data_IF_135659949989
#
_entry.id   IF_135659949989
#
_cell.length_a   1.000
_cell.length_b   1.000
_cell.length_c   1.000
_cell.angle_alpha   90.00
_cell.angle_beta   90.00
_cell.angle_gamma   90.00
#
_symmetry.space_group_name_H-M   'P 1'
#
loop_
_entity.id
_entity.type
_entity.pdbx_description
1 polymer ?
#
# COMPACT_ATOMS: atom_id res chain seq x y z
N UNK A 1 20.93 7.10 -14.61
CA UNK A 1 19.80 6.81 -14.16
C UNK A 1 19.35 7.16 -13.04
N UNK A 2 18.38 8.12 -13.15
CA UNK A 2 17.43 9.10 -11.64
C UNK A 2 16.83 7.62 -11.08
N UNK A 3 17.11 7.23 -9.11
CA UNK A 3 17.16 6.21 -8.78
C UNK A 3 15.31 6.60 -7.95
N UNK A 4 14.53 5.90 -8.82
CA UNK A 4 12.90 6.38 -8.43
C UNK A 4 12.81 6.49 -6.57
N UNK A 5 13.08 7.36 -6.21
CA UNK A 5 12.92 8.10 -4.92
C UNK A 5 11.71 8.50 -4.19
N UNK A 6 11.02 7.68 -3.51
CA UNK A 6 10.03 8.03 -2.73
C UNK A 6 10.26 8.77 -1.52
N UNK A 7 10.46 10.54 -1.34
CA UNK A 7 11.20 11.09 -0.35
C UNK A 7 9.74 11.68 0.75
N UNK A 8 9.96 11.66 1.96
CA UNK A 8 9.46 12.97 2.57
C UNK A 8 10.49 14.15 3.37
N UNK A 9 10.58 15.16 3.06
CA UNK A 9 11.33 16.15 4.01
C UNK A 9 10.32 16.81 5.03
N UNK A 10 10.83 16.59 6.67
CA UNK A 10 10.33 17.28 7.63
C UNK A 10 8.60 17.27 7.41
N UNK A 11 8.18 15.97 6.81
CA UNK A 11 6.63 16.06 6.58
C UNK A 11 5.97 16.24 8.51
N UNK A 12 4.90 16.99 8.17
CA UNK A 12 3.95 17.16 9.47
C UNK A 12 2.81 17.13 8.79
N UNK A 13 1.96 16.36 9.59
CA UNK A 13 0.20 16.49 9.42
C UNK A 13 -0.43 16.99 10.91
N UNK A 14 -1.28 17.74 10.71
CA UNK A 14 -2.32 18.14 11.65
C UNK A 14 -3.91 18.06 11.64
N UNK A 15 -4.32 17.54 12.50
CA UNK A 15 -6.17 17.68 12.18
C UNK A 15 -6.54 18.50 13.41
N UNK A 16 -6.89 19.53 13.54
CA UNK A 16 -6.99 20.88 14.13
C UNK A 16 -5.84 20.82 15.11
N UNK A 17 -6.34 20.03 16.66
CA UNK A 17 -5.27 20.04 17.76
C UNK A 17 -4.15 18.83 17.56
N UNK A 18 -4.34 17.69 17.04
CA UNK A 18 -4.11 16.78 16.94
C UNK A 18 -3.12 16.76 16.29
N UNK A 19 -1.39 16.33 16.30
CA UNK A 19 -0.59 16.28 15.69
C UNK A 19 -0.62 14.79 15.46
N UNK A 20 -0.70 14.12 14.02
CA UNK A 20 -0.82 12.91 13.59
C UNK A 20 0.66 12.80 13.33
N UNK A 21 1.39 13.48 12.28
CA UNK A 21 3.01 13.64 12.02
C UNK A 21 3.22 14.35 11.90
N UNK A 22 4.46 14.13 13.07
CA UNK A 22 5.77 15.49 13.77
C UNK A 22 6.65 15.36 13.02
N UNK A 23 7.52 16.12 12.06
CA UNK A 23 9.06 16.21 11.29
C UNK A 23 9.40 14.84 11.12
N UNK A 24 8.47 14.42 10.14
CA UNK A 24 8.81 12.49 9.22
C UNK A 24 9.59 13.47 8.40
N UNK A 25 10.99 12.64 8.35
CA UNK A 25 11.64 12.68 7.13
C UNK A 25 11.94 10.94 6.53
N UNK A 26 11.89 10.70 5.60
CA UNK A 26 12.01 8.80 5.30
C UNK A 26 12.25 9.06 3.78
N UNK A 27 12.91 8.25 3.19
CA UNK A 27 13.22 7.52 2.33
C UNK A 27 12.57 5.73 1.90
N UNK A 28 12.05 5.96 0.35
CA UNK A 28 11.72 4.71 0.08
C UNK A 28 12.22 4.69 -1.38
N UNK A 29 13.03 3.58 -1.20
CA UNK A 29 13.79 2.91 -2.88
C UNK A 29 12.89 1.71 -3.72
N UNK A 30 13.15 2.13 -4.81
CA UNK A 30 12.52 0.57 -5.50
C UNK A 30 13.29 -0.66 -5.62
N UNK A 31 12.48 -1.40 -5.47
CA UNK A 31 12.92 -3.31 -5.70
C UNK A 31 13.33 -3.41 -3.72
N UNK A 32 12.14 -2.25 -2.94
CA UNK A 32 12.34 -2.75 -1.19
C UNK A 32 10.82 -2.70 -1.13
N UNK A 33 10.44 -3.81 0.00
CA UNK A 33 9.35 -3.51 0.89
C UNK A 33 9.77 -3.11 1.71
N UNK A 34 9.08 -2.07 2.26
CA UNK A 34 9.54 -0.96 3.52
C UNK A 34 7.65 -1.20 4.06
N UNK A 35 8.27 -1.95 5.36
CA UNK A 35 7.22 -2.60 6.38
C UNK A 35 7.20 -1.18 7.22
N UNK A 36 6.10 -1.17 7.49
CA UNK A 36 5.46 0.26 8.37
C UNK A 36 5.08 -0.13 9.63
N UNK A 37 6.33 -0.09 11.05
CA UNK A 37 5.40 -0.75 12.14
C UNK A 37 4.96 0.58 13.15
N UNK A 38 4.25 0.34 14.55
CA UNK A 38 4.37 1.24 15.36
C UNK A 38 2.48 0.49 16.07
N UNK A 39 2.45 1.21 17.06
CA UNK A 39 1.03 1.20 17.99
C UNK A 39 -0.07 1.66 17.09
N UNK A 40 -1.59 0.97 17.58
CA UNK A 40 -2.84 2.51 17.13
C UNK A 40 -2.46 3.87 17.34
N UNK A 41 -2.55 4.07 16.44
CA UNK A 41 -2.46 6.26 16.33
C UNK A 41 -1.22 6.58 16.36
N UNK A 42 0.04 5.47 15.68
CA UNK A 42 1.12 5.60 15.53
C UNK A 42 1.47 7.17 14.65
N UNK A 43 0.26 7.18 13.64
CA UNK A 43 0.26 8.12 12.71
C UNK A 43 0.24 7.05 11.26
N UNK A 44 0.39 5.98 11.17
CA UNK A 44 1.08 5.11 9.99
C UNK A 44 -0.30 4.95 9.35
N UNK A 45 -1.34 5.06 8.85
CA UNK A 45 -2.60 5.02 7.97
C UNK A 45 -2.37 6.59 7.48
N UNK A 46 -2.22 7.76 8.31
CA UNK A 46 -2.34 9.01 8.31
C UNK A 46 -0.85 8.99 7.16
N UNK A 47 0.22 8.42 7.79
CA UNK A 47 1.43 8.52 6.27
C UNK A 47 1.31 8.19 5.08
N UNK A 48 0.51 6.88 4.66
CA UNK A 48 -0.14 6.28 3.74
C UNK A 48 -1.06 7.22 3.00
N UNK A 49 -2.10 7.78 3.75
CA UNK A 49 -2.57 8.79 3.21
C UNK A 49 -2.33 9.97 2.66
N UNK A 50 -0.87 10.58 3.14
CA UNK A 50 -0.21 11.53 2.66
C UNK A 50 0.73 10.92 1.11
N UNK A 51 1.19 9.63 1.46
CA UNK A 51 1.46 8.85 0.01
C UNK A 51 0.89 8.56 -0.70
N UNK A 52 -0.40 8.31 -0.69
CA UNK A 52 -0.90 8.39 -2.01
C UNK A 52 -1.78 9.63 -2.57
N UNK A 53 -1.48 10.66 -1.86
CA UNK A 53 -2.32 11.97 -2.18
C UNK A 53 -3.86 12.02 -1.36
N UNK A 54 -4.10 11.32 -0.92
CA UNK A 54 -5.39 11.22 -0.04
C UNK A 54 -5.64 12.85 0.57
N UNK A 55 -4.12 12.77 1.28
CA UNK A 55 -4.44 13.57 2.20
C UNK A 55 -3.51 14.75 2.07
N UNK A 56 -2.97 16.08 1.94
CA UNK A 56 -1.92 16.77 1.89
C UNK A 56 -0.92 16.85 3.06
N UNK A 57 0.36 17.55 3.51
CA UNK A 57 1.01 17.50 4.46
C UNK A 57 0.48 18.92 4.66
N UNK A 58 0.85 19.24 6.56
CA UNK A 58 0.63 20.57 7.05
C UNK A 58 1.71 21.56 6.86
N UNK A 59 3.11 20.99 7.10
CA UNK A 59 4.65 21.43 6.19
C UNK A 59 5.09 20.50 5.96
N UNK A 60 6.56 20.65 5.38
CA UNK A 60 7.10 19.91 4.47
C UNK A 60 6.81 19.00 3.47
N UNK A 61 7.58 18.44 2.44
CA UNK A 61 7.77 18.15 1.53
C UNK A 61 7.46 16.46 1.39
N UNK A 62 6.76 16.10 0.36
CA UNK A 62 6.65 14.82 -0.41
C UNK A 62 6.87 14.85 -1.46
N UNK A 63 8.46 14.07 -2.08
CA UNK A 63 8.74 14.30 -3.69
C UNK A 63 8.63 12.50 -3.82
N UNK A 64 8.46 12.48 -5.04
CA UNK A 64 8.79 11.49 -6.21
C UNK A 64 9.43 11.61 -7.32
N UNK A 65 10.85 10.74 -7.31
CA UNK A 65 11.41 10.91 -8.17
C UNK A 65 11.96 12.26 -8.59
N UNK A 66 12.22 13.39 -7.44
CA UNK A 66 12.75 14.67 -7.67
C UNK A 66 11.06 15.67 -7.61
N UNK A 67 10.35 14.87 -8.35
CA UNK A 67 9.22 15.96 -8.47
C UNK A 67 8.36 16.04 -7.28
N UNK A 68 8.19 17.04 -6.75
CA UNK A 68 7.00 17.31 -5.66
C UNK A 68 5.19 16.18 -5.95
N UNK A 69 4.84 15.53 -4.97
CA UNK A 69 4.06 14.66 -5.30
C UNK A 69 2.67 15.33 -4.38
N UNK A 70 1.86 15.31 -5.07
CA UNK A 70 0.61 16.49 -4.54
C UNK A 70 -0.89 15.75 -5.46
N UNK A 71 -1.87 16.24 -5.03
CA UNK A 71 -3.40 15.32 -5.27
C UNK A 71 -3.73 16.08 -6.80
N UNK A 72 -2.72 16.71 -7.38
CA UNK A 72 -3.27 17.08 -9.39
C UNK A 72 -1.27 16.51 -9.72
N UNK A 73 -0.73 16.14 -8.91
CA UNK A 73 0.57 15.59 -9.85
C UNK A 73 -0.03 14.03 -10.89
N UNK A 74 0.22 14.63 -12.15
CA UNK A 74 0.41 13.15 -12.65
C UNK A 74 0.76 11.81 -12.08
N UNK A 75 2.13 11.75 -11.32
CA UNK A 75 2.48 11.12 -10.41
C UNK A 75 1.59 9.93 -9.84
N UNK A 76 0.44 10.42 -9.46
CA UNK A 76 -0.52 9.67 -8.74
C UNK A 76 -1.25 8.73 -10.08
N UNK A 77 -0.80 8.50 -10.54
CA UNK A 77 -0.94 7.33 -11.97
C UNK A 77 0.20 6.56 -11.80
N UNK A 78 1.07 6.61 -10.89
CA UNK A 78 2.00 5.76 -10.50
C UNK A 78 1.61 4.95 -9.25
N UNK A 79 0.98 5.38 -8.74
CA UNK A 79 0.22 5.08 -7.59
C UNK A 79 -0.31 3.96 -7.09
N UNK A 80 -0.08 2.75 -6.64
CA UNK A 80 -1.11 1.66 -6.58
C UNK A 80 -1.98 1.94 -5.09
N UNK A 81 -2.68 1.99 -4.06
CA UNK A 81 -3.12 1.95 -2.84
C UNK A 81 -4.22 0.57 -2.67
N UNK A 82 -3.98 0.56 -1.64
CA UNK A 82 -5.18 -0.92 -1.09
C UNK A 82 -5.06 0.06 0.84
N UNK A 83 -6.43 0.20 1.16
CA UNK A 83 -6.84 0.95 2.09
C UNK A 83 -7.40 0.28 3.01
N UNK A 84 -8.28 0.78 4.02
CA UNK A 84 -8.83 -0.01 4.88
C UNK A 84 -10.31 -0.57 4.55
N UNK A 85 -10.72 0.40 3.72
CA UNK A 85 -11.75 -0.06 2.78
C UNK A 85 -11.26 -0.24 1.38
N UNK A 86 -11.99 -1.65 0.68
CA UNK A 86 -11.46 -1.93 -0.32
C UNK A 86 -12.14 -0.98 -1.83
N UNK A 87 -12.41 0.37 -1.67
CA UNK A 87 -12.53 1.20 -2.54
C UNK A 87 -12.86 0.55 -3.77
N UNK A 88 -13.84 0.07 -3.51
CA UNK A 88 -14.50 -0.95 -5.32
C UNK A 88 -16.42 -0.14 -5.25
N UNK A 89 -16.73 -0.47 -6.41
CA UNK A 89 -18.21 0.04 -6.74
C UNK A 89 -19.31 -1.21 -6.32
N UNK A 90 -20.03 -1.28 -5.11
CA UNK A 90 -20.32 -2.71 -4.61
C UNK A 90 -21.44 -3.14 -5.57
N UNK A 91 -22.35 -2.18 -6.26
CA UNK A 91 -23.41 -2.92 -7.06
C UNK A 91 -22.82 -3.25 -8.46
N UNK A 92 -21.96 -2.93 -8.96
CA UNK A 92 -20.83 -3.96 -10.39
C UNK A 92 -20.32 -4.97 -9.72
N UNK A 93 -20.02 -5.42 -11.27
CA UNK A 93 -19.56 -6.96 -11.14
C UNK A 93 -18.00 -6.57 -10.60
N UNK A 94 -16.96 -7.87 -10.29
CA UNK A 94 -15.90 -7.56 -10.20
C UNK A 94 -15.08 -7.39 -11.93
N UNK A 95 -15.65 -7.48 -13.31
CA UNK A 95 -14.65 -7.29 -13.93
C UNK A 95 -15.23 -5.82 -14.83
N UNK A 96 -16.32 -5.23 -13.68
CA UNK A 96 -16.95 -3.98 -14.18
C UNK A 96 -16.39 -2.62 -13.38
N UNK A 97 -16.17 -3.38 -12.28
CA UNK A 97 -15.03 -2.16 -11.40
C UNK A 97 -13.88 -2.27 -12.24
N UNK A 98 -13.37 -3.18 -12.53
CA UNK A 98 -12.02 -3.13 -13.10
C UNK A 98 -11.76 -2.16 -14.18
N UNK A 99 -13.11 -2.51 -15.28
CA UNK A 99 -13.12 -1.28 -16.36
C UNK A 99 -13.55 -0.12 -16.18
N UNK A 100 -13.89 0.43 -14.74
CA UNK A 100 -14.58 1.61 -14.30
C UNK A 100 -12.60 2.14 -14.35
N UNK A 101 -11.93 1.48 -13.55
CA UNK A 101 -10.41 1.90 -13.03
C UNK A 101 -9.38 1.89 -14.17
N UNK A 102 -9.90 1.05 -15.32
CA UNK A 102 -9.10 1.06 -16.60
C UNK A 102 -9.57 2.09 -17.19
N UNK A 103 -10.58 2.09 -17.11
CA UNK A 103 -11.06 3.81 -18.20
C UNK A 103 -10.73 5.14 -17.19
N UNK A 104 -10.19 5.31 -15.78
CA UNK A 104 -9.95 6.30 -15.31
C UNK A 104 -8.14 6.31 -15.59
N UNK A 105 -8.10 5.19 -15.15
CA UNK A 105 -6.13 5.20 -16.03
C UNK A 105 -5.99 5.19 -17.08
N UNK A 106 -6.93 5.65 -17.92
CA UNK A 106 -6.82 5.74 -19.37
C UNK A 106 -6.27 4.44 -20.59
N UNK A 107 -6.43 3.22 -19.37
CA UNK A 107 -6.00 1.74 -20.26
C UNK A 107 -6.56 1.70 -21.77
N UNK A 108 -6.11 1.44 -22.78
CA UNK A 108 -7.14 1.32 -23.86
C UNK A 108 -6.60 -0.32 -23.89
N UNK A 109 -7.84 -1.29 -24.81
CA UNK A 109 -8.35 -2.44 -24.77
C UNK A 109 -7.68 -3.09 -23.43
N UNK A 110 -8.51 -2.50 -22.31
CA UNK A 110 -7.98 -3.38 -20.74
C UNK A 110 -8.81 -4.67 -20.71
N UNK A 111 -9.31 -5.19 -21.91
CA UNK A 111 -10.11 -6.53 -21.66
C UNK A 111 -9.23 -7.25 -20.98
N UNK A 112 -8.46 -7.69 -21.88
CA UNK A 112 -7.25 -9.25 -21.75
C UNK A 112 -6.48 -8.89 -20.45
N UNK A 113 -6.34 -7.54 -20.00
CA UNK A 113 -5.62 -7.20 -18.92
C UNK A 113 -6.60 -7.74 -17.80
N UNK A 114 -7.49 -7.07 -17.96
CA UNK A 114 -8.56 -7.52 -16.59
C UNK A 114 -8.81 -8.92 -16.15
N UNK A 115 -9.62 -9.57 -17.16
CA UNK A 115 -9.28 -10.85 -17.43
C UNK A 115 -7.96 -11.77 -16.69
N UNK A 116 -6.62 -11.63 -17.08
CA UNK A 116 -5.29 -11.91 -16.10
C UNK A 116 -5.01 -11.49 -15.21
N UNK A 117 -5.82 -9.91 -14.57
CA UNK A 117 -5.44 -9.89 -13.37
C UNK A 117 -6.99 -10.51 -12.23
N UNK A 118 -7.72 -10.65 -12.44
CA UNK A 118 -8.90 -11.42 -12.45
C UNK A 118 -8.38 -12.92 -11.80
N UNK A 119 -7.69 -13.38 -12.77
CA UNK A 119 -7.47 -14.74 -12.55
C UNK A 119 -6.15 -14.78 -11.51
N UNK A 120 -5.40 -13.62 -11.54
CA UNK A 120 -4.15 -13.46 -10.95
C UNK A 120 -4.64 -13.17 -8.97
N UNK A 121 -5.87 -12.87 -9.06
CA UNK A 121 -5.97 -12.67 -7.72
C UNK A 121 -7.37 -13.88 -7.15
N UNK A 122 -7.49 -14.57 -8.33
CA UNK A 122 -8.26 -15.85 -7.99
C UNK A 122 -9.90 -15.26 -7.94
N UNK A 123 -9.98 -14.40 -9.01
CA UNK A 123 -11.27 -14.19 -9.09
C UNK A 123 -12.11 -14.11 -10.50
N UNK A 124 -11.23 -15.15 -11.01
CA UNK A 124 -11.65 -15.70 -12.37
C UNK A 124 -13.07 -16.00 -12.66
N UNK A 125 -13.53 -17.02 -12.03
CA UNK A 125 -14.30 -18.05 -12.41
C UNK A 125 -15.97 -17.47 -11.43
N UNK A 126 -14.95 -16.61 -9.88
CA UNK A 126 -16.22 -16.15 -8.86
C UNK A 126 -17.48 -14.95 -9.78
N UNK A 127 -18.83 -15.76 -9.16
CA UNK A 127 -19.80 -15.41 -9.65
C UNK A 127 -19.54 -13.98 -11.05
N UNK A 128 -19.46 -14.08 -12.22
CA UNK A 128 -18.66 -12.87 -12.80
C UNK A 128 -20.04 -12.41 -12.96
N UNK A 129 -21.28 -12.26 -12.99
CA UNK A 129 -21.94 -11.07 -13.28
C UNK A 129 -22.83 -10.69 -10.97
N UNK A 130 -22.16 -10.92 -10.47
CA UNK A 130 -22.69 -10.84 -9.10
C UNK A 130 -21.88 -9.59 -8.87
N UNK A 131 -23.03 -8.48 -8.31
CA UNK A 131 -22.16 -7.39 -7.56
C UNK A 131 -21.19 -7.74 -6.55
N UNK A 132 -20.77 -7.02 -6.23
CA UNK A 132 -19.31 -6.92 -5.33
C UNK A 132 -20.16 -6.93 -3.64
N UNK A 133 -20.85 -6.29 -4.02
CA UNK A 133 -21.57 -6.49 -2.62
C UNK A 133 -22.11 -7.91 -1.80
N UNK A 134 -21.90 -8.90 -2.70
CA UNK A 134 -22.23 -9.96 -2.41
C UNK A 134 -20.96 -10.61 -1.69
N UNK A 135 -20.16 -10.32 -2.24
CA UNK A 135 -18.31 -10.76 -2.20
C UNK A 135 -18.77 -11.06 -0.29
N UNK A 136 -17.55 -11.97 -0.19
CA UNK A 136 -16.87 -11.89 0.99
C UNK A 136 -15.90 -10.96 1.44
N UNK A 137 -15.49 -11.01 2.53
CA UNK A 137 -14.37 -9.58 3.11
C UNK A 137 -12.79 -10.29 1.94
N UNK A 138 -12.69 -11.22 1.89
CA UNK A 138 -11.50 -11.68 1.25
C UNK A 138 -11.67 -11.29 -0.27
N UNK A 139 -12.49 -11.55 -0.84
CA UNK A 139 -12.97 -11.37 -2.43
C UNK A 139 -12.93 -10.01 -2.75
N UNK A 140 -13.93 -9.28 -1.71
CA UNK A 140 -13.53 -8.00 -1.96
C UNK A 140 -12.02 -7.49 -1.56
N UNK A 141 -11.16 -7.79 -0.44
CA UNK A 141 -9.59 -8.05 -0.37
C UNK A 141 -8.96 -7.96 -1.35
N UNK A 142 -9.36 -9.30 -2.48
CA UNK A 142 -8.58 -10.10 -3.87
C UNK A 142 -9.01 -8.53 -5.03
N UNK A 143 -10.11 -8.14 -5.08
CA UNK A 143 -10.87 -7.53 -5.48
C UNK A 143 -10.16 -5.69 -5.77
N UNK A 144 -9.88 -5.47 -4.90
CA UNK A 144 -8.87 -4.09 -4.16
C UNK A 144 -7.68 -4.33 -4.65
N UNK A 145 -6.89 -5.36 -4.24
CA UNK A 145 -5.07 -5.83 -4.75
C UNK A 145 -5.59 -5.41 -6.69
N UNK A 146 -6.58 -6.56 -6.94
CA UNK A 146 -6.97 -5.94 -8.70
C UNK A 146 -6.93 -4.93 -9.16
N UNK A 147 -7.69 -4.11 -8.57
CA UNK A 147 -7.49 -2.60 -8.48
C UNK A 147 -6.20 -1.54 -8.32
N UNK A 148 -5.78 -1.92 -6.97
CA UNK A 148 -4.42 -1.58 -7.42
C UNK A 148 -3.52 -2.02 -8.34
N UNK A 149 -3.12 -3.03 -8.57
CA UNK A 149 -1.87 -3.60 -9.62
C UNK A 149 -2.19 -3.02 -11.02
N UNK A 150 -4.21 -2.89 -11.99
CA UNK A 150 -4.48 -3.06 -12.34
C UNK A 150 -3.45 -2.11 -13.91
N UNK A 151 -2.93 -0.84 -13.62
CA UNK A 151 -2.23 0.08 -14.12
C UNK A 151 -0.77 0.10 -14.06
N UNK A 152 -0.51 -0.82 -13.48
CA UNK A 152 1.26 -1.43 -13.30
C UNK A 152 2.17 -0.46 -12.80
N UNK A 153 1.56 0.19 -11.55
CA UNK A 153 2.27 1.36 -10.31
C UNK A 153 3.52 1.27 -10.08
N UNK A 154 4.36 2.00 -10.03
CA UNK A 154 5.64 2.23 -9.96
C UNK A 154 6.05 2.06 -8.13
N UNK A 155 4.83 2.53 -7.26
CA UNK A 155 4.59 2.77 -6.06
C UNK A 155 3.44 1.95 -5.62
N UNK A 156 3.26 0.62 -4.46
CA UNK A 156 2.44 0.27 -3.81
C UNK A 156 2.22 0.14 -2.36
N UNK A 157 1.02 0.94 -1.84
CA UNK A 157 0.99 1.13 -0.57
C UNK A 157 -0.48 0.60 0.04
N UNK A 158 -0.09 -0.51 0.84
CA UNK A 158 -1.00 -1.33 1.60
C UNK A 158 -0.96 -0.89 2.69
N UNK A 159 -2.53 -0.54 3.70
CA UNK A 159 -2.67 -0.62 4.97
C UNK A 159 -3.47 -2.10 5.24
N UNK A 160 -2.87 -3.23 5.76
CA UNK A 160 -3.46 -4.01 6.50
C UNK A 160 -4.00 -4.55 5.24
N UNK A 161 -3.66 -5.91 4.11
CA UNK A 161 -3.63 -5.90 3.34
C UNK A 161 -4.24 -7.12 3.65
N UNK A 162 -3.78 -8.12 4.50
CA UNK A 162 -4.12 -9.40 4.64
C UNK A 162 -5.11 -10.14 5.59
N UNK A 163 -5.79 -8.42 6.73
CA UNK A 163 -6.49 -8.56 7.87
C UNK A 163 -7.66 -9.39 7.20
N UNK A 164 -8.28 -9.49 5.60
CA UNK A 164 -9.21 -10.20 5.65
C UNK A 164 -9.12 -11.76 4.43
N UNK A 165 -8.26 -11.75 4.33
CA UNK A 165 -7.31 -12.90 4.07
C UNK A 165 -7.63 -14.27 4.67
N UNK A 166 -7.99 -15.86 3.62
CA UNK A 166 -7.75 -16.25 4.50
C UNK A 166 -6.04 -16.96 4.70
N UNK A 167 -5.96 -17.98 5.39
CA UNK A 167 -4.49 -18.66 5.75
C UNK A 167 -3.59 -18.65 3.96
N UNK A 168 -4.43 -19.03 3.02
CA UNK A 168 -4.19 -19.47 1.46
C UNK A 168 -3.92 -18.38 0.91
N UNK A 169 -4.83 -17.39 1.02
CA UNK A 169 -4.82 -16.27 0.53
C UNK A 169 -3.61 -14.76 1.07
N UNK A 170 -3.13 -15.13 2.33
CA UNK A 170 -1.89 -14.34 3.11
C UNK A 170 -0.64 -15.11 2.38
N UNK A 171 -0.91 -16.24 2.19
CA UNK A 171 0.66 -16.57 1.42
C UNK A 171 0.67 -16.40 -0.16
N UNK A 172 -0.73 -16.33 -0.78
CA UNK A 172 -0.19 -15.76 -2.25
C UNK A 172 -0.10 -14.20 -1.87
N UNK A 173 -0.77 -13.13 -1.00
CA UNK A 173 -0.12 -11.95 -0.93
C UNK A 173 1.46 -11.64 -0.48
N UNK A 174 1.93 -12.30 0.50
CA UNK A 174 3.12 -12.46 0.56
C UNK A 174 3.99 -12.72 -0.71
N UNK A 175 3.88 -13.78 -1.91
CA UNK A 175 4.10 -13.94 -2.53
C UNK A 175 3.70 -12.83 -3.96
N UNK A 176 3.05 -12.19 -4.04
CA UNK A 176 2.69 -11.37 -4.75
C UNK A 176 3.66 -9.73 -4.48
N UNK A 177 3.78 -9.57 -3.23
CA UNK A 177 4.68 -8.44 -2.30
C UNK A 177 6.05 -8.75 -3.09
N UNK A 178 6.68 -9.96 -3.30
CA UNK A 178 8.07 -10.39 -3.11
C UNK A 178 8.08 -10.40 -4.51
N UNK A 179 7.03 -10.64 -5.41
CA UNK A 179 6.93 -10.38 -7.20
C UNK A 179 6.81 -8.72 -7.30
N UNK A 180 6.27 -8.10 -6.84
CA UNK A 180 6.25 -6.57 -7.13
C UNK A 180 7.93 -5.80 -6.82
N UNK A 181 8.28 -6.16 -5.79
CA UNK A 181 9.71 -6.13 -5.04
C UNK A 181 10.52 -6.53 -6.03
N UNK A 182 10.24 -7.73 -6.89
CA UNK A 182 11.44 -8.48 -7.75
C UNK A 182 11.56 -7.60 -8.91
N UNK A 183 10.50 -7.35 -9.36
CA UNK A 183 9.80 -6.16 -10.27
C UNK A 183 10.31 -4.70 -10.56
N UNK A 184 10.98 -4.40 -8.99
CA UNK A 184 11.81 -3.07 -8.88
C UNK A 184 10.49 -1.91 -8.99
N UNK A 185 9.58 -2.44 -8.17
CA UNK A 185 8.88 -1.43 -7.53
C UNK A 185 8.74 -1.21 -6.17
N UNK A 186 8.67 -0.14 -5.95
CA UNK A 186 8.71 0.26 -4.46
C UNK A 186 7.48 -0.07 -2.88
N UNK A 187 7.16 -0.55 -2.62
CA UNK A 187 6.42 -1.14 -1.73
C UNK A 187 6.42 -0.63 -0.45
N UNK A 188 5.30 0.00 0.31
CA UNK A 188 5.28 0.10 1.81
C UNK A 188 3.84 -0.30 2.29
N UNK A 189 4.23 -1.48 3.16
CA UNK A 189 3.34 -1.92 3.61
C UNK A 189 3.14 -1.72 5.68
N UNK A 190 1.77 -1.71 5.56
CA UNK A 190 1.37 -1.52 7.16
C UNK A 190 0.90 -2.88 7.58
N UNK A 191 1.09 -3.56 8.45
CA UNK A 191 0.43 -4.77 8.42
C UNK A 191 1.12 -5.41 10.78
N UNK A 192 0.10 -5.64 11.30
CA UNK A 192 0.31 -6.06 12.35
C UNK A 192 0.15 -7.75 12.57
N UNK A 193 1.13 -8.16 11.66
CA UNK A 193 1.71 -9.40 11.04
C UNK A 193 2.65 -9.87 10.82
N UNK A 194 3.18 -9.74 11.99
CA UNK A 194 4.93 -9.32 11.72
C UNK A 194 5.43 -10.86 11.26
N UNK A 195 5.10 -11.53 11.36
CA UNK A 195 5.53 -13.13 9.87
C UNK A 195 5.22 -12.57 8.93
N UNK A 196 4.04 -12.15 8.43
CA UNK A 196 4.33 -11.71 7.17
C UNK A 196 4.75 -10.42 6.59
N UNK A 197 5.23 -9.09 7.59
CA UNK A 197 5.85 -8.37 7.55
C UNK A 197 7.89 -9.24 7.19
N UNK A 198 8.05 -9.93 8.10
CA UNK A 198 9.71 -10.89 8.31
C UNK A 198 9.65 -11.44 7.19
N UNK A 199 9.04 -11.76 6.54
CA UNK A 199 9.23 -12.25 4.81
C UNK A 199 8.99 -11.95 3.73
N UNK A 200 8.88 -10.25 3.97
CA UNK A 200 8.76 -9.72 2.71
C UNK A 200 9.83 -8.54 2.75
N UNK A 201 9.56 -8.05 4.19
CA UNK A 201 10.74 -6.70 4.37
C UNK A 201 11.82 -6.68 4.09
N UNK A 202 12.43 -5.63 3.67
CA UNK A 202 13.52 -4.98 3.30
C UNK A 202 14.25 -3.73 3.92
N UNK A 203 13.09 -3.44 3.90
CA UNK A 203 13.26 -2.01 4.84
C UNK A 203 12.29 -2.07 6.42
N UNK A 204 12.51 -1.46 7.24
CA UNK A 204 11.68 -1.21 8.81
C UNK A 204 11.88 -0.06 9.25
N UNK A 205 10.42 0.85 9.25
CA UNK A 205 10.03 1.91 9.63
C UNK A 205 9.46 1.74 11.26
N UNK A 206 9.79 2.39 12.26
CA UNK A 206 9.00 2.22 13.13
C UNK A 206 8.46 3.81 13.59
N UNK A 207 7.03 3.54 13.84
CA UNK A 207 6.43 4.96 13.87
C UNK A 207 6.02 5.05 15.87
N UNK A 208 5.96 5.94 16.35
CA UNK A 208 5.69 6.27 17.78
C UNK A 208 5.11 7.90 17.77
N UNK A 209 3.92 7.80 18.25
CA UNK A 209 3.16 9.24 18.34
C UNK A 209 3.78 10.62 17.12
N UNK A 210 3.55 9.99 16.04
CA UNK A 210 3.93 10.27 14.82
C UNK A 210 5.06 10.89 14.80
N UNK A 211 6.12 10.40 15.51
CA UNK A 211 7.48 10.75 14.61
C UNK A 211 8.00 9.21 14.02
N UNK A 212 9.26 9.33 13.45
CA UNK A 212 9.61 7.70 13.27
C UNK A 212 10.71 8.09 13.88
N UNK A 213 11.15 6.89 15.11
CA UNK A 213 12.35 5.98 15.87
C UNK A 213 13.41 5.35 15.55
N UNK A 214 12.53 4.92 14.41
CA UNK A 214 13.68 4.02 13.65
C UNK A 214 13.51 3.63 12.08
N UNK A 215 14.80 3.60 11.88
CA UNK A 215 14.20 3.26 9.95
C UNK A 215 16.04 2.35 9.70
N UNK A 216 15.73 0.96 9.16
CA UNK A 216 16.48 0.26 8.86
C UNK A 216 16.21 -0.58 7.84
N UNK A 217 17.13 -0.67 6.70
CA UNK A 217 17.08 -1.16 5.45
C UNK A 217 17.84 -2.84 5.52
N UNK A 218 17.16 -3.57 5.97
CA UNK A 218 18.14 -4.77 5.69
C UNK A 218 16.57 -6.26 5.95
N UNK A 219 16.88 -6.88 6.04
CA UNK A 219 16.04 -8.52 5.75
C UNK A 219 16.30 -8.35 7.44
N UNK A 220 14.91 -9.07 7.95
CA UNK A 220 14.34 -9.19 9.11
C UNK A 220 14.01 -10.77 9.60
N UNK A 221 14.35 -11.11 10.91
CA UNK A 221 13.30 -11.97 11.22
C UNK A 221 12.11 -11.59 12.37
N UNK A 222 10.92 -12.43 12.08
CA UNK A 222 10.21 -12.58 12.87
C UNK A 222 10.23 -11.97 14.39
N UNK A 223 11.09 -12.53 15.01
CA UNK A 223 11.84 -12.32 16.73
C UNK A 223 12.33 -10.89 16.81
N UNK A 224 12.95 -10.28 15.54
CA UNK A 224 13.55 -8.98 15.96
C UNK A 224 12.41 -8.50 15.52
N UNK A 225 11.67 -8.39 14.24
CA UNK A 225 10.61 -7.81 14.50
C UNK A 225 9.80 -7.10 15.08
N UNK A 226 9.39 -8.32 16.24
CA UNK A 226 8.78 -8.47 17.27
C UNK A 226 9.22 -7.77 18.77
N UNK A 227 10.97 -7.39 18.38
CA UNK A 227 11.39 -7.09 19.27
C UNK A 227 11.38 -5.43 19.37
N UNK A 228 11.69 -5.20 17.97
CA UNK A 228 11.51 -3.77 17.84
C UNK A 228 10.12 -3.05 18.02
N UNK A 229 8.80 -4.14 17.72
CA UNK A 229 7.76 -3.65 17.67
C UNK A 229 7.53 -3.50 19.46
N UNK A 230 7.84 -4.43 19.80
CA UNK A 230 8.04 -4.05 21.58
C UNK A 230 8.54 -3.06 22.10
N UNK A 231 9.83 -2.62 21.55
CA UNK A 231 10.47 -1.17 21.96
C UNK A 231 9.58 -0.47 21.55
N UNK A 232 8.80 -0.36 20.53
CA UNK A 232 7.81 0.86 19.87
C UNK A 232 6.82 1.25 20.78
N UNK A 233 5.97 0.29 21.45
CA UNK A 233 5.48 0.15 22.14
C UNK A 233 5.55 0.50 24.11
N UNK A 234 6.30 0.21 24.24
CA UNK A 234 6.71 0.72 25.45
C UNK A 234 7.11 1.94 25.79
#
# INVERSE_FOLDING_TARGET
MSERLLRLDRVSKHYGRHRALIDVSLEFRPGRVAALLGPNGAGKSTLLGLLSTLSHPTSGEITFDGQPLHRSSPLRAQIGYVGHEPGVYGDLPARENLRVFASLYGLREAGPRIEAMLARVGLADVRREAPARTFSRGMLQRLALARALLHEPQVLLFDEPSSALDPVGAAWLTGELTRERDAGRLVVLVTHDLAAAAAVATQVVLLRRGRVTRQEARSFSETELRALYQEATS
#
